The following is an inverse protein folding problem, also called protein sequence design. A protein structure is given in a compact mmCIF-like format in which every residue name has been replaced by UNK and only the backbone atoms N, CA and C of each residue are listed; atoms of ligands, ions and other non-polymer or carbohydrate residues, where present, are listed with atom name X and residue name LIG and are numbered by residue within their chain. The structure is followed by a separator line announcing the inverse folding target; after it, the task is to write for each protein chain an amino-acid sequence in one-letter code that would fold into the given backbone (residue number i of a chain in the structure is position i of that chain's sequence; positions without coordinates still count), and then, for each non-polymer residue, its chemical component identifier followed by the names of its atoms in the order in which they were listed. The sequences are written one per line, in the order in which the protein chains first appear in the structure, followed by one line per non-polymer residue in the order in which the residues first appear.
data_IF_363787422764
#
_entry.id   IF_363787422764
#
_cell.length_a   1.000
_cell.length_b   1.000
_cell.length_c   1.000
_cell.angle_alpha   90.00
_cell.angle_beta   90.00
_cell.angle_gamma   90.00
#
_symmetry.space_group_name_H-M   'P 1'
#
loop_
_entity.id
_entity.type
_entity.pdbx_description
1 polymer ?
#
# COMPACT_ATOMS: atom_id res chain seq x y z
N UNK A 1 -0.59 16.61 12.25
CA UNK A 1 -0.70 15.54 11.36
C UNK A 1 0.32 16.37 10.59
N UNK A 2 -0.26 17.21 9.70
CA UNK A 2 0.61 18.48 9.05
C UNK A 2 2.10 18.34 8.58
N UNK A 3 2.59 18.00 9.55
CA UNK A 3 4.19 17.77 9.14
C UNK A 3 4.88 16.67 8.59
N UNK A 4 4.10 15.47 9.63
CA UNK A 4 4.07 13.75 9.08
C UNK A 4 3.63 13.84 7.66
N UNK A 5 2.66 14.38 7.52
CA UNK A 5 1.68 14.18 6.21
C UNK A 5 2.49 15.03 5.02
N UNK A 6 2.92 16.18 5.32
CA UNK A 6 4.22 16.31 4.05
C UNK A 6 5.07 15.78 4.11
N UNK A 7 5.83 15.48 5.24
CA UNK A 7 7.32 14.56 4.79
C UNK A 7 6.73 13.23 4.24
N UNK A 8 5.70 12.41 4.50
CA UNK A 8 5.05 11.00 3.55
C UNK A 8 5.25 11.54 2.29
N UNK A 9 4.29 12.84 2.11
CA UNK A 9 3.91 13.37 0.90
C UNK A 9 5.01 13.13 -0.11
N UNK A 10 6.63 14.29 0.74
CA UNK A 10 7.46 14.17 0.05
C UNK A 10 7.86 13.19 -0.55
N UNK A 11 8.12 12.27 0.70
CA UNK A 11 9.08 10.74 0.17
C UNK A 11 8.19 10.30 -1.15
N UNK A 12 6.85 10.22 -0.56
CA UNK A 12 5.85 9.54 -1.63
C UNK A 12 6.14 10.20 -3.16
N UNK A 13 6.02 11.35 -3.24
CA UNK A 13 6.83 12.12 -4.70
C UNK A 13 7.81 11.78 -4.82
N UNK A 14 9.16 12.34 -3.98
CA UNK A 14 10.57 12.26 -4.56
C UNK A 14 11.20 11.29 -4.63
N UNK A 15 10.73 10.26 -3.40
CA UNK A 15 12.16 9.17 -3.00
C UNK A 15 11.37 7.89 -3.39
N UNK A 16 9.84 7.94 -3.19
CA UNK A 16 9.67 6.48 -3.53
C UNK A 16 10.15 5.59 -5.36
N UNK A 17 10.06 4.90 -5.35
CA UNK A 17 9.84 3.69 -6.84
C UNK A 17 8.92 4.17 -7.81
N UNK A 18 7.96 5.05 -7.12
CA UNK A 18 7.10 5.45 -7.68
C UNK A 18 6.47 6.86 -7.42
N UNK A 19 6.41 7.27 -8.20
CA UNK A 19 5.97 9.19 -7.67
C UNK A 19 4.43 9.11 -7.75
N UNK A 20 3.57 8.69 -6.89
CA UNK A 20 2.07 9.24 -6.43
C UNK A 20 1.46 10.50 -7.26
N UNK A 21 0.62 10.66 -7.46
CA UNK A 21 -0.36 12.06 -7.88
C UNK A 21 -0.36 12.76 -6.11
N UNK A 22 -0.27 14.55 -6.49
CA UNK A 22 -0.13 14.87 -4.97
C UNK A 22 -1.12 14.73 -4.33
N UNK A 23 -2.38 14.29 -5.24
CA UNK A 23 -3.54 14.05 -4.50
C UNK A 23 -3.73 12.64 -3.43
N UNK A 24 -3.02 11.88 -4.23
CA UNK A 24 -3.29 10.33 -3.73
C UNK A 24 -1.98 9.85 -2.49
N UNK A 25 -1.21 10.65 -3.16
CA UNK A 25 0.10 10.34 -1.77
C UNK A 25 -0.24 11.25 -0.61
N UNK A 26 -1.25 12.48 -0.87
CA UNK A 26 -1.55 12.84 0.58
C UNK A 26 -2.57 11.91 0.97
N UNK A 27 -3.76 11.66 0.14
CA UNK A 27 -4.72 10.69 1.01
C UNK A 27 -4.09 9.61 1.46
N UNK A 28 -2.43 8.84 0.87
CA UNK A 28 -2.46 7.74 1.81
C UNK A 28 -1.81 8.52 2.94
N UNK A 29 -0.90 9.12 3.10
CA UNK A 29 0.28 10.05 4.36
C UNK A 29 -0.50 10.71 5.18
N UNK A 30 -1.82 11.31 5.04
CA UNK A 30 -2.84 11.14 5.58
C UNK A 30 -3.87 10.29 6.60
N UNK A 31 -3.91 9.23 5.79
CA UNK A 31 -4.96 7.56 6.38
C UNK A 31 -3.61 6.65 7.20
N UNK A 32 -2.73 7.07 6.92
CA UNK A 32 -1.19 6.66 7.64
C UNK A 32 -0.58 7.26 9.08
N UNK A 33 -1.46 8.50 9.00
CA UNK A 33 -0.15 9.53 10.03
C UNK A 33 -2.15 9.59 11.23
N UNK A 34 -2.95 9.32 10.49
CA UNK A 34 -4.08 9.39 11.73
C UNK A 34 -4.00 8.10 12.33
N UNK A 35 -3.73 6.51 11.55
CA UNK A 35 -4.01 5.28 11.80
C UNK A 35 -2.89 5.43 13.35
N UNK A 36 -1.89 5.88 12.92
CA UNK A 36 -0.87 6.10 14.31
C UNK A 36 -1.25 7.15 15.41
N UNK A 37 -1.83 7.72 14.80
CA UNK A 37 -1.96 9.09 15.75
C UNK A 37 -0.20 10.17 15.97
N UNK A 38 -0.40 11.10 15.84
CA UNK A 38 0.62 11.58 16.01
C UNK A 38 0.85 12.19 17.09
N UNK A 39 0.20 12.24 18.36
CA UNK A 39 0.42 11.96 20.03
C UNK A 39 1.00 10.46 19.89
N UNK A 40 1.26 9.23 19.03
CA UNK A 40 1.93 8.30 19.43
C UNK A 40 3.91 8.25 19.12
N UNK A 41 3.55 8.95 17.86
CA UNK A 41 4.74 9.46 17.21
C UNK A 41 5.45 10.32 17.37
N UNK A 42 4.83 11.42 18.43
CA UNK A 42 6.02 12.56 19.02
C UNK A 42 6.17 12.38 20.75
N UNK A 43 4.84 11.15 21.43
CA UNK A 43 5.74 10.48 22.89
C UNK A 43 6.96 9.49 22.27
N UNK A 44 6.93 8.80 21.00
CA UNK A 44 8.30 8.36 21.05
C UNK A 44 9.61 9.04 20.52
N UNK A 45 9.25 10.23 20.41
CA UNK A 45 10.57 11.03 19.69
C UNK A 45 11.09 11.16 18.25
N UNK A 46 10.10 10.28 17.71
CA UNK A 46 9.79 9.65 15.95
C UNK A 46 9.69 11.39 15.32
N UNK A 47 10.45 11.75 14.82
CA UNK A 47 10.32 13.00 13.84
C UNK A 47 10.33 12.45 12.36
N UNK A 48 9.07 14.10 11.51
CA UNK A 48 8.61 13.49 10.65
C UNK A 48 9.53 13.06 9.33
N UNK A 49 10.67 13.63 9.57
CA UNK A 49 11.52 12.72 8.53
C UNK A 49 11.82 11.50 8.87
N UNK A 50 12.31 10.98 9.99
CA UNK A 50 12.64 9.22 10.51
C UNK A 50 11.04 8.65 9.56
N UNK A 51 10.30 9.33 10.23
CA UNK A 51 8.67 8.20 9.58
C UNK A 51 8.84 8.17 7.82
N UNK A 52 9.43 9.28 7.51
CA UNK A 52 9.30 9.57 5.73
C UNK A 52 10.41 8.34 4.98
N UNK A 53 11.29 8.41 6.21
CA UNK A 53 12.69 7.47 5.90
C UNK A 53 12.43 6.23 5.94
N UNK A 54 11.65 5.17 6.60
CA UNK A 54 11.41 4.51 7.17
C UNK A 54 10.08 3.57 5.85
N UNK A 55 10.49 2.30 5.37
CA UNK A 55 9.27 1.83 4.79
C UNK A 55 8.57 0.71 5.79
N UNK A 56 9.15 0.16 7.03
CA UNK A 56 8.21 -0.80 7.90
C UNK A 56 8.01 0.40 9.29
N UNK A 57 6.97 0.67 9.85
CA UNK A 57 6.62 1.40 10.35
C UNK A 57 7.62 0.65 11.93
N UNK A 58 7.49 -0.46 11.90
CA UNK A 58 7.96 -1.94 13.13
C UNK A 58 9.20 -1.49 13.37
N UNK A 59 10.27 -0.99 12.50
CA UNK A 59 11.57 -0.69 12.77
C UNK A 59 11.56 0.73 14.26
N UNK A 60 10.87 1.70 13.72
CA UNK A 60 10.26 2.58 14.74
C UNK A 60 9.76 2.31 15.85
N UNK A 61 9.35 0.76 16.18
CA UNK A 61 8.68 0.21 17.33
C UNK A 61 7.45 0.89 16.82
N UNK A 62 7.01 0.84 16.18
CA UNK A 62 5.14 1.13 15.72
C UNK A 62 4.84 -0.37 15.35
N UNK A 63 4.41 -0.92 16.37
CA UNK A 63 3.53 -2.20 16.03
C UNK A 63 2.21 -1.79 15.60
N UNK A 64 1.61 -2.32 14.81
CA UNK A 64 -0.14 -2.12 13.96
C UNK A 64 -0.68 -3.81 14.24
N UNK A 65 -1.33 -3.56 15.63
CA UNK A 65 -2.32 -4.41 15.58
C UNK A 65 -3.64 -4.41 14.81
N UNK A 66 -4.58 -5.45 14.39
CA UNK A 66 -5.42 -5.57 13.90
C UNK A 66 -6.45 -4.55 13.39
N UNK A 67 -6.55 -3.99 14.52
CA UNK A 67 -8.03 -2.34 14.44
C UNK A 67 -7.14 -1.53 13.86
N UNK A 68 -5.49 -1.45 13.79
CA UNK A 68 -5.01 -0.46 13.04
C UNK A 68 -4.70 -0.59 11.43
N UNK A 69 -4.60 -2.21 11.13
CA UNK A 69 -4.42 -2.62 9.96
C UNK A 69 -5.74 -2.85 9.34
N UNK A 70 -7.14 -2.59 9.69
CA UNK A 70 -8.24 -2.22 9.10
C UNK A 70 -8.37 -0.91 9.07
N UNK A 71 -8.25 -0.08 10.03
CA UNK A 71 -8.20 1.21 9.78
C UNK A 71 -6.96 1.88 8.69
N UNK A 72 -5.96 1.58 8.55
CA UNK A 72 -5.11 1.56 7.29
C UNK A 72 -5.69 1.24 5.88
N UNK A 73 -6.84 -0.09 6.14
CA UNK A 73 -7.39 -0.36 4.98
C UNK A 73 -8.30 0.54 4.35
N UNK A 74 -9.19 0.80 4.89
CA UNK A 74 -10.26 1.61 5.18
C UNK A 74 -9.68 3.25 4.96
N UNK A 75 -8.59 3.63 5.03
CA UNK A 75 -8.04 4.58 4.61
C UNK A 75 -7.56 4.62 2.96
N UNK A 76 -6.94 3.21 3.38
CA UNK A 76 -6.70 3.27 1.41
C UNK A 76 -7.55 3.18 0.75
N UNK A 77 -8.71 2.70 1.04
CA UNK A 77 -9.98 2.59 0.57
C UNK A 77 -10.48 3.21 0.13
N UNK A 78 -10.43 4.33 0.95
CA UNK A 78 -11.13 6.10 1.33
C UNK A 78 -10.22 6.73 -0.33
N UNK A 79 -9.12 6.25 -0.78
CA UNK A 79 -8.33 6.97 -1.64
C UNK A 79 -8.88 6.38 -2.81
N UNK A 80 -9.21 7.16 -3.74
CA UNK A 80 -9.21 7.17 -5.07
C UNK A 80 -8.39 6.45 -6.00
N UNK A 81 -7.27 5.14 -5.82
CA UNK A 81 -6.38 5.02 -6.41
C UNK A 81 -6.43 3.73 -6.88
N UNK A 82 -6.44 3.60 -8.47
CA UNK A 82 -6.27 2.52 -9.10
C UNK A 82 -5.53 1.25 -8.50
N UNK A 83 -6.06 0.06 -8.62
CA UNK A 83 -5.48 -1.11 -8.14
C UNK A 83 -4.24 -1.13 -9.28
N UNK A 84 -4.74 -0.88 -10.98
CA UNK A 84 -3.18 -1.22 -11.50
C UNK A 84 -2.45 -0.13 -11.61
N UNK A 85 -2.65 1.08 -10.63
CA UNK A 85 -1.34 1.57 -10.70
C UNK A 85 -0.68 1.02 -9.14
N UNK A 86 -1.36 0.57 -8.16
CA UNK A 86 -0.50 0.15 -7.01
C UNK A 86 0.00 -0.89 -7.22
N UNK A 87 -0.48 -2.18 -7.93
CA UNK A 87 0.39 -3.41 -8.59
C UNK A 87 1.36 -3.29 -9.67
N UNK A 88 1.66 -2.26 -10.52
CA UNK A 88 2.43 -1.58 -10.99
C UNK A 88 3.24 -0.66 -10.27
N UNK A 89 3.29 -0.39 -9.17
CA UNK A 89 4.23 0.28 -7.83
C UNK A 89 4.90 -0.60 -7.25
N UNK A 90 3.85 -1.79 -6.94
CA UNK A 90 4.53 -2.82 -6.40
C UNK A 90 5.16 -4.03 -7.48
N UNK A 91 5.13 -4.37 -8.58
CA UNK A 91 5.69 -4.85 -9.02
C UNK A 91 7.19 -4.19 -9.83
N UNK A 92 7.58 -2.96 -9.96
CA UNK A 92 8.12 -1.81 -10.20
C UNK A 92 9.83 -2.15 -9.10
N UNK A 93 8.74 -2.10 -7.80
CA UNK A 93 9.71 -2.38 -6.62
C UNK A 93 10.36 -3.47 -6.21
N UNK A 94 9.54 -4.72 -7.05
CA UNK A 94 10.11 -5.86 -6.97
C UNK A 94 11.24 -6.09 -8.21
N UNK A 95 11.24 -5.30 -9.22
CA UNK A 95 11.85 -5.50 -10.63
C UNK A 95 11.19 -6.38 -11.41
N UNK A 96 9.89 -6.24 -11.06
CA UNK A 96 9.37 -6.87 -12.02
C UNK A 96 8.44 -6.15 -12.69
N UNK A 97 7.98 -6.42 -14.68
CA UNK A 97 7.66 -5.49 -15.69
C UNK A 97 6.12 -6.07 -15.91
N UNK A 98 5.09 -5.21 -15.54
CA UNK A 98 3.57 -6.00 -15.77
C UNK A 98 3.64 -5.38 -16.94
N UNK A 99 2.81 -6.02 -17.61
CA UNK A 99 2.32 -5.42 -19.32
C UNK A 99 1.36 -4.00 -19.37
N UNK A 100 1.28 -3.52 -19.73
CA UNK A 100 -0.29 -2.26 -19.49
C UNK A 100 -1.51 -2.69 -20.03
N UNK A 101 -1.68 -3.57 -20.71
CA UNK A 101 -2.56 -4.40 -20.96
C UNK A 101 -3.37 -5.17 -20.31
N UNK A 102 -2.27 -5.72 -19.20
CA UNK A 102 -2.24 -6.65 -18.30
C UNK A 102 -2.73 -5.92 -16.92
N UNK A 103 -2.28 -4.56 -16.67
CA UNK A 103 -2.76 -3.66 -15.88
C UNK A 103 -4.36 -3.43 -15.75
N UNK A 104 -4.73 -2.91 -17.17
CA UNK A 104 -6.33 -3.02 -17.48
C UNK A 104 -7.36 -4.13 -17.36
N UNK A 105 -6.52 -5.21 -17.51
CA UNK A 105 -7.47 -6.41 -17.14
C UNK A 105 -7.21 -6.68 -15.49
N UNK A 106 -6.74 -6.60 -14.79
CA UNK A 106 -6.61 -6.77 -13.77
C UNK A 106 -7.40 -5.71 -13.07
N UNK A 107 -7.15 -4.30 -13.49
CA UNK A 107 -8.14 -3.08 -12.84
C UNK A 107 -9.90 -3.98 -13.03
N UNK A 108 -10.33 -3.83 -14.59
CA UNK A 108 -11.37 -4.74 -14.70
C UNK A 108 -12.15 -5.54 -13.78
N UNK A 109 -11.30 -6.33 -13.34
CA UNK A 109 -11.86 -8.09 -12.79
C UNK A 109 -11.50 -7.54 -10.62
N UNK A 110 -10.62 -7.48 -11.09
CA UNK A 110 -10.33 -7.53 -8.91
C UNK A 110 -11.10 -6.53 -8.03
N UNK A 111 -11.28 -7.39 -7.02
CA UNK A 111 -12.34 -6.93 -6.18
C UNK A 111 -11.45 -5.50 -5.62
N UNK A 112 -11.84 -4.57 -6.00
CA UNK A 112 -11.06 -3.45 -5.32
C UNK A 112 -11.02 -3.65 -3.64
N UNK A 113 -11.70 -3.52 -3.16
CA UNK A 113 -12.27 -3.88 -1.39
C UNK A 113 -11.52 -4.99 -1.11
N UNK A 114 -11.38 -6.16 -1.78
CA UNK A 114 -10.52 -6.94 -1.31
C UNK A 114 -8.78 -6.90 -1.49
N UNK A 115 -8.72 -5.53 -2.33
CA UNK A 115 -6.79 -5.98 -2.60
C UNK A 115 -6.69 -4.64 -1.85
N UNK A 116 -7.16 -3.60 -1.57
CA UNK A 116 -6.72 -3.04 -0.71
C UNK A 116 -6.53 -3.29 1.33
N UNK A 117 -7.84 -3.95 1.45
CA UNK A 117 -7.53 -4.90 2.22
C UNK A 117 -6.05 -5.96 2.45
N UNK A 118 -5.83 -6.62 1.22
CA UNK A 118 -4.57 -7.22 1.25
C UNK A 118 -3.74 -6.45 0.98
N UNK A 119 -3.65 -5.01 0.60
CA UNK A 119 -2.51 -4.40 0.82
C UNK A 119 -1.68 -3.85 2.08
N UNK A 120 -3.20 -3.45 2.76
CA UNK A 120 -3.14 -2.86 4.01
C UNK A 120 -2.67 -3.81 4.74
N UNK A 121 -3.15 -5.09 5.03
CA UNK A 121 -2.85 -6.26 5.72
C UNK A 121 -1.22 -6.52 5.31
N UNK A 122 -0.70 -6.37 3.86
CA UNK A 122 0.55 -6.56 4.00
C UNK A 122 1.83 -5.61 4.08
N UNK A 123 1.16 -3.87 4.45
CA UNK A 123 1.55 -3.24 5.25
C UNK A 123 1.90 -3.02 6.77
N UNK A 124 1.53 -3.53 7.29
CA UNK A 124 0.92 -3.82 8.82
C UNK A 124 1.62 -4.72 8.96
N UNK A 125 1.29 -6.20 8.31
CA UNK A 125 2.08 -7.40 8.98
C UNK A 125 2.70 -8.19 7.58
N UNK A 126 3.72 -7.87 7.19
CA UNK A 126 4.37 -8.55 5.61
C UNK A 126 4.41 -10.26 6.31
N UNK A 127 4.04 -10.50 7.30
CA UNK A 127 4.31 -12.10 7.48
C UNK A 127 2.25 -12.80 7.25
N UNK A 128 1.90 -11.79 7.79
CA UNK A 128 -0.07 -11.98 7.73
C UNK A 128 -0.46 -11.95 5.97
N UNK A 129 0.34 -11.63 5.56
CA UNK A 129 0.32 -12.58 3.54
C UNK A 129 0.48 -13.64 2.93
N UNK A 130 -0.85 -14.65 3.76
CA UNK A 130 -0.51 -16.00 3.31
C UNK A 130 -1.24 -16.14 2.03
N UNK A 131 -0.70 -17.57 1.07
CA UNK A 131 -1.06 -17.91 0.18
C UNK A 131 -2.56 -18.01 -0.55
N UNK A 132 -3.62 -17.78 0.72
CA UNK A 132 -4.99 -18.22 0.14
C UNK A 132 -4.97 -16.95 0.58
N UNK A 133 -4.72 -15.70 1.16
CA UNK A 133 -5.36 -14.60 1.11
C UNK A 133 -4.82 -13.70 -0.42
N UNK A 134 -3.74 -14.21 -1.10
CA UNK A 134 -3.36 -13.88 -2.17
C UNK A 134 -4.03 -14.23 -3.19
N UNK A 135 -4.66 -15.62 -3.31
CA UNK A 135 -5.48 -16.39 -4.06
C UNK A 135 -6.92 -15.64 -3.64
N UNK A 136 -7.58 -15.37 -2.96
CA UNK A 136 -8.86 -15.02 -2.71
C UNK A 136 -8.78 -13.66 -3.46
N UNK A 137 -7.51 -12.91 -3.67
CA UNK A 137 -7.81 -11.78 -3.70
C UNK A 137 -7.94 -11.68 -5.77
N UNK A 138 -7.09 -12.50 -6.15
CA UNK A 138 -6.08 -12.93 -7.44
C UNK A 138 -6.85 -14.01 -8.16
N UNK A 139 -7.97 -14.70 -7.89
CA UNK A 139 -8.09 -16.06 -8.56
C UNK A 139 -9.06 -15.37 -9.74
N UNK A 140 -10.10 -14.25 -9.09
CA UNK A 140 -11.02 -13.91 -10.44
C UNK A 140 -10.25 -13.67 -11.46
N UNK A 141 -9.07 -12.38 -11.29
CA UNK A 141 -7.95 -11.96 -11.61
C UNK A 141 -6.85 -12.69 -13.08
N UNK A 142 -6.65 -13.80 -12.15
CA UNK A 142 -5.88 -14.95 -12.77
C UNK A 142 -6.86 -15.71 -13.70
N UNK A 143 -8.36 -15.92 -14.06
CA UNK A 143 -9.23 -16.59 -14.76
C UNK A 143 -9.74 -15.75 -15.74
N UNK A 144 -9.89 -14.74 -15.10
CA UNK A 144 -10.09 -13.54 -16.26
C UNK A 144 -8.80 -12.89 -17.29
N UNK A 145 -7.84 -13.05 -16.60
CA UNK A 145 -6.37 -11.87 -17.57
C UNK A 145 -5.73 -13.52 -17.61
N UNK A 146 -5.72 -13.54 -19.35
CA UNK A 146 -4.53 -14.23 -20.03
C UNK A 146 -3.11 -13.28 -19.67
N UNK A 147 -2.27 -13.75 -18.67
CA UNK A 147 -0.69 -13.32 -18.61
C UNK A 147 -0.43 -13.21 -17.26
N UNK A 148 -1.54 -13.44 -16.15
CA UNK A 148 -1.52 -12.82 -14.97
C UNK A 148 -1.08 -13.97 -14.42
N UNK A 149 -1.77 -15.65 -14.41
CA UNK A 149 -1.14 -16.50 -13.80
C UNK A 149 0.77 -16.81 -14.19
N UNK A 150 1.30 -16.20 -15.13
CA UNK A 150 2.74 -16.24 -15.32
C UNK A 150 3.55 -15.43 -14.38
N UNK A 151 3.00 -13.95 -14.00
CA UNK A 151 3.65 -13.13 -13.33
C UNK A 151 3.12 -13.63 -11.74
N UNK A 152 2.47 -14.48 -11.27
CA UNK A 152 2.32 -14.70 -9.82
C UNK A 152 2.44 -16.43 -9.32
N UNK A 153 2.91 -16.99 -10.41
CA UNK A 153 2.82 -18.83 -10.92
C UNK A 153 4.74 -18.87 -10.93
N UNK A 154 5.60 -17.68 -10.51
CA UNK A 154 7.05 -18.27 -11.04
C UNK A 154 7.87 -17.91 -9.90
#
# INVERSE_FOLDING_TARGET
SGPYVDALVADLQEGGDFPFETADARCLAEGFVDTIGVDVLEERDITPEELAATSDPGDLGIEFGDEEADGFADAVAGCDLSVGELLLAGARSSGAEIPEDLVGCIDENIDEEAFYGFVADSIVDAEAVDEAAVTAVFTDVAEACPGFSELVGG
#
